data_IF_049706264939
#
_entry.id   IF_049706264939
#
_cell.length_a   1.000
_cell.length_b   1.000
_cell.length_c   1.000
_cell.angle_alpha   90.00
_cell.angle_beta   90.00
_cell.angle_gamma   90.00
#
_symmetry.space_group_name_H-M   'P 1'
#
loop_
_entity.id
_entity.type
_entity.pdbx_description
1 polymer ?
#
# COMPACT_ATOMS: atom_id res chain seq x y z
N UNK A 1 7.42 -0.54 7.01
CA UNK A 1 6.80 -1.67 5.90
C UNK A 1 7.41 -1.53 4.36
N UNK A 2 7.99 -2.72 3.51
CA UNK A 2 8.30 -2.04 2.29
C UNK A 2 7.54 -2.82 1.17
N UNK A 3 7.60 -2.77 0.16
CA UNK A 3 6.74 -3.32 -0.79
C UNK A 3 7.30 -5.07 -0.41
N UNK A 4 7.99 -5.27 0.16
CA UNK A 4 9.23 -6.80 -0.20
C UNK A 4 7.99 -7.65 1.10
N UNK A 5 7.40 -6.74 2.01
CA UNK A 5 6.49 -7.34 2.61
C UNK A 5 5.28 -8.07 2.33
N UNK A 6 4.70 -7.25 0.89
CA UNK A 6 3.68 -7.87 0.23
C UNK A 6 3.85 -8.46 -1.03
N UNK A 7 5.22 -8.29 -1.54
CA UNK A 7 5.29 -9.08 -2.38
C UNK A 7 4.62 -10.93 -2.77
N UNK A 8 4.22 -10.89 -3.85
CA UNK A 8 3.52 -11.76 -4.19
C UNK A 8 2.25 -11.53 -3.97
N UNK A 9 1.55 -11.26 -2.73
CA UNK A 9 -0.08 -11.01 -1.98
C UNK A 9 -0.59 -9.99 -3.13
N UNK A 10 -1.85 -10.44 -3.46
CA UNK A 10 -2.53 -9.35 -3.82
C UNK A 10 -4.05 -9.07 -2.50
N UNK A 11 -4.29 -8.41 -3.01
CA UNK A 11 -5.29 -7.24 -1.84
C UNK A 11 -5.86 -5.68 -1.61
N UNK A 12 -6.27 -4.99 -1.02
CA UNK A 12 -6.34 -3.46 -0.83
C UNK A 12 -5.39 -3.56 0.13
N UNK A 13 -4.80 -2.41 -0.28
CA UNK A 13 -3.71 -1.54 0.42
C UNK A 13 -4.03 -0.08 1.17
N UNK A 14 -3.98 0.57 2.10
CA UNK A 14 -4.07 1.82 2.97
C UNK A 14 -3.04 2.29 3.12
N UNK A 15 -2.49 3.84 3.24
CA UNK A 15 -1.81 4.29 3.01
C UNK A 15 -2.01 5.47 4.45
N UNK A 16 -1.89 5.46 5.95
CA UNK A 16 -2.23 6.40 6.49
C UNK A 16 -1.34 7.67 6.59
N UNK A 17 -1.54 9.10 6.51
CA UNK A 17 -1.02 9.87 6.56
C UNK A 17 0.50 10.32 5.78
N UNK A 18 0.41 9.56 4.47
CA UNK A 18 1.53 9.77 3.31
C UNK A 18 1.92 11.32 2.80
N UNK A 19 1.07 12.32 2.75
CA UNK A 19 1.13 13.21 2.45
C UNK A 19 1.08 14.22 3.71
N UNK A 20 0.76 14.02 4.61
CA UNK A 20 0.71 15.67 5.59
C UNK A 20 -0.86 14.68 6.12
N UNK A 21 -2.00 14.86 6.11
CA UNK A 21 -3.03 14.49 6.70
C UNK A 21 -3.90 13.64 5.95
N UNK A 22 -3.09 13.28 4.45
CA UNK A 22 -3.35 12.55 3.75
C UNK A 22 -3.78 11.25 3.39
N UNK A 23 -4.75 10.07 3.58
CA UNK A 23 -4.23 9.12 3.15
C UNK A 23 -4.33 8.73 1.99
N UNK A 24 -4.02 7.42 1.66
CA UNK A 24 -4.12 6.51 0.11
C UNK A 24 -4.79 5.58 -0.13
N UNK A 25 -5.31 4.67 -0.30
CA UNK A 25 -6.29 3.68 -0.51
C UNK A 25 -6.06 3.01 -2.01
N UNK A 26 -5.72 2.00 -2.43
CA UNK A 26 -5.45 1.46 -3.63
C UNK A 26 -5.40 -0.24 -3.79
N UNK A 27 -5.41 -0.40 -4.67
CA UNK A 27 -5.41 -2.12 -5.40
C UNK A 27 -3.78 -2.31 -5.22
N UNK A 28 -3.27 -3.70 -4.79
CA UNK A 28 -2.19 -4.25 -4.58
C UNK A 28 -2.35 -5.46 -5.03
N UNK A 29 -1.35 -5.77 -6.47
CA UNK A 29 -1.11 -6.69 -7.02
C UNK A 29 0.04 -7.86 -6.80
N UNK A 30 0.50 -7.59 -6.19
CA UNK A 30 1.79 -8.57 -5.42
C UNK A 30 3.23 -7.65 -5.77
N UNK A 31 2.77 -6.58 -6.61
CA UNK A 31 4.00 -5.73 -6.91
C UNK A 31 3.97 -4.23 -7.48
N UNK A 32 3.04 -4.11 -7.34
CA UNK A 32 2.46 -2.84 -7.77
C UNK A 32 0.42 -2.39 -7.27
N UNK A 33 0.64 -1.21 -6.85
CA UNK A 33 -0.36 -0.58 -7.08
C UNK A 33 -1.00 -0.07 -8.16
N UNK A 34 -2.56 -0.06 -8.32
CA UNK A 34 -2.54 0.15 -9.61
C UNK A 34 -3.17 1.77 -9.86
N UNK A 35 -3.22 2.92 -8.65
CA UNK A 35 -3.40 4.35 -9.11
C UNK A 35 -1.56 5.04 -8.60
N UNK A 36 -0.94 4.29 -7.75
CA UNK A 36 0.47 4.57 -7.32
C UNK A 36 1.09 3.88 -7.76
N UNK A 37 2.64 4.15 -6.76
CA UNK A 37 3.45 3.31 -7.25
C UNK A 37 3.94 2.65 -5.55
N UNK A 38 4.96 1.74 -5.60
CA UNK A 38 5.26 0.49 -4.89
C UNK A 38 5.62 1.57 -3.43
N UNK A 39 6.64 2.98 -3.78
CA UNK A 39 7.27 3.75 -3.03
C UNK A 39 6.11 4.44 -2.16
N UNK A 40 5.49 4.46 -2.24
CA UNK A 40 3.82 5.24 -1.14
C UNK A 40 3.82 4.61 0.32
N UNK A 41 4.41 3.27 0.17
CA UNK A 41 4.80 2.21 1.07
C UNK A 41 6.01 2.83 2.59
N UNK A 42 6.72 3.44 2.01
CA UNK A 42 7.26 3.96 2.95
C UNK A 42 6.98 5.76 3.21
N UNK A 43 6.02 6.30 2.76
CA UNK A 43 5.07 7.54 3.31
C UNK A 43 4.23 7.32 4.14
N UNK A 44 3.63 5.97 4.58
CA UNK A 44 2.52 6.04 5.61
C UNK A 44 3.17 6.22 7.16
N UNK A 45 2.57 6.32 8.12
CA UNK A 45 2.74 6.42 9.24
C UNK A 45 2.35 5.15 9.35
N UNK A 46 1.17 4.27 9.18
CA UNK A 46 0.56 3.20 9.30
C UNK A 46 0.20 2.47 8.17
N UNK A 47 0.29 1.39 7.47
CA UNK A 47 -0.35 0.66 6.65
C UNK A 47 -0.99 -0.54 6.74
N UNK A 48 -1.96 -0.70 6.26
CA UNK A 48 -3.12 -1.65 6.36
C UNK A 48 -3.31 -2.57 5.25
N UNK A 49 -3.53 -3.57 5.34
CA UNK A 49 -3.37 -4.90 4.07
C UNK A 49 -4.49 -5.57 4.25
N UNK A 50 -5.39 -5.83 3.60
CA UNK A 50 -6.82 -6.94 2.99
C UNK A 50 -6.19 -7.61 2.29
N UNK A 51 -6.08 -9.00 2.29
CA UNK A 51 -5.00 -9.92 1.00
C UNK A 51 -7.20 -10.51 0.71
N UNK A 52 -6.87 -10.45 -0.74
CA UNK A 52 -7.89 -11.02 -1.12
C UNK A 52 -7.46 -12.20 -1.75
N UNK A 53 -8.31 -13.01 -2.31
CA UNK A 53 -8.02 -14.92 -2.62
C UNK A 53 -7.69 -14.61 -3.75
#
# INVERSE_FOLDING_TARGET
MSSDDFYGKKGLIFIKDGWGPTDHIDLWNGYKMQGGTSGFLSRGVEIWFWRLS
#
